data_IF_730472333094
#
_entry.id   IF_730472333094
#
_cell.length_a   1.000
_cell.length_b   1.000
_cell.length_c   1.000
_cell.angle_alpha   90.00
_cell.angle_beta   90.00
_cell.angle_gamma   90.00
#
_symmetry.space_group_name_H-M   'P 1'
#
loop_
_entity.id
_entity.type
_entity.pdbx_description
1 polymer ?
#
# COMPACT_ATOMS: atom_id res chain seq x y z
N UNK A 1 6.56 -8.86 7.67
CA UNK A 1 6.36 -10.36 7.72
C UNK A 1 4.94 -10.44 6.67
N UNK A 2 3.91 -9.86 7.07
CA UNK A 2 2.78 -10.31 6.53
C UNK A 2 2.56 -9.75 4.80
N UNK A 3 3.31 -8.75 4.32
CA UNK A 3 3.70 -8.72 3.05
C UNK A 3 4.45 -9.88 2.19
N UNK A 4 5.18 -10.80 2.93
CA UNK A 4 5.91 -11.54 1.84
C UNK A 4 4.76 -12.37 2.18
N UNK A 5 3.94 -13.22 3.17
CA UNK A 5 2.96 -13.90 3.43
C UNK A 5 2.08 -14.22 2.21
N UNK A 6 1.57 -12.60 1.99
CA UNK A 6 0.31 -12.36 0.79
C UNK A 6 0.72 -12.61 -0.27
N UNK A 7 2.18 -12.36 -0.34
CA UNK A 7 2.91 -13.01 -1.81
C UNK A 7 3.10 -14.33 -2.50
N UNK A 8 3.37 -15.04 -0.94
CA UNK A 8 3.19 -16.44 -1.36
C UNK A 8 1.76 -17.05 -1.60
N UNK A 9 1.13 -16.29 -0.83
CA UNK A 9 -0.82 -16.93 -0.33
C UNK A 9 -0.64 -17.86 0.66
N UNK A 10 0.70 -18.23 1.58
CA UNK A 10 0.99 -19.30 2.36
C UNK A 10 0.01 -18.68 3.75
N UNK A 11 -0.58 -19.17 4.51
CA UNK A 11 -0.78 -19.11 6.00
C UNK A 11 0.41 -19.24 6.94
N UNK A 12 1.19 -18.16 7.69
CA UNK A 12 1.67 -18.30 8.98
C UNK A 12 1.75 -19.41 9.56
N UNK A 13 2.10 -20.50 10.64
CA UNK A 13 1.40 -20.95 11.40
C UNK A 13 1.49 -20.54 12.82
N UNK A 14 2.00 -18.76 12.77
CA UNK A 14 1.38 -18.07 14.13
C UNK A 14 -0.02 -17.60 13.51
N UNK A 15 -0.48 -17.48 12.89
CA UNK A 15 -1.71 -16.87 12.53
C UNK A 15 -2.39 -18.02 12.07
N UNK A 16 -4.10 -17.55 12.97
CA UNK A 16 -5.25 -18.04 13.24
C UNK A 16 -5.39 -18.10 12.08
N UNK A 17 -6.88 -19.20 11.63
CA UNK A 17 -7.36 -19.57 10.47
C UNK A 17 -8.35 -18.34 9.93
N UNK A 18 -9.22 -17.70 10.77
CA UNK A 18 -10.55 -16.84 10.85
C UNK A 18 -9.49 -15.40 10.61
N UNK A 19 -8.37 -15.14 11.11
CA UNK A 19 -7.71 -13.98 11.02
C UNK A 19 -7.02 -13.66 9.52
N UNK A 20 -6.41 -14.84 8.98
CA UNK A 20 -6.11 -15.15 7.82
C UNK A 20 -7.46 -14.82 6.89
N UNK A 21 -8.39 -15.47 6.77
CA UNK A 21 -9.65 -15.82 5.87
C UNK A 21 -9.61 -13.95 6.03
N UNK A 22 -9.83 -13.05 6.89
CA UNK A 22 -10.20 -11.65 7.14
C UNK A 22 -8.85 -10.89 6.42
N UNK A 23 -7.57 -11.47 6.43
CA UNK A 23 -7.06 -10.69 6.17
C UNK A 23 -6.72 -10.90 4.35
N UNK A 24 -7.20 -11.91 4.16
CA UNK A 24 -7.03 -12.38 2.38
C UNK A 24 -8.25 -11.57 2.12
N UNK A 25 -9.28 -11.29 2.60
CA UNK A 25 -10.97 -10.58 2.23
C UNK A 25 -10.47 -8.97 2.11
N UNK A 26 -9.80 -8.68 3.53
CA UNK A 26 -9.09 -7.11 3.53
C UNK A 26 -7.79 -6.60 2.27
N UNK A 27 -7.53 -7.94 1.69
CA UNK A 27 -5.84 -7.58 0.67
C UNK A 27 -6.77 -7.25 -0.56
N UNK A 28 -8.21 -7.89 -0.70
CA UNK A 28 -9.14 -7.99 -1.82
C UNK A 28 -9.78 -6.37 -2.20
N UNK A 29 -9.84 -5.75 -1.12
CA UNK A 29 -10.51 -4.43 -0.95
C UNK A 29 -9.68 -3.40 -2.10
N UNK A 30 -10.62 -2.35 -2.77
CA UNK A 30 -10.12 -1.54 -3.62
C UNK A 30 -9.47 -0.69 -2.91
N UNK A 31 -9.81 -0.19 -1.68
CA UNK A 31 -8.91 0.75 -0.92
C UNK A 31 -7.61 0.52 -0.43
N UNK A 32 -7.54 -0.67 -0.10
CA UNK A 32 -6.28 -1.46 0.09
C UNK A 32 -5.10 -1.62 -1.49
N UNK A 33 -5.72 -1.89 -2.29
CA UNK A 33 -5.09 -1.94 -3.61
C UNK A 33 -4.68 -0.89 -4.03
N UNK A 34 -5.34 0.38 -3.83
CA UNK A 34 -5.16 1.65 -4.52
C UNK A 34 -3.98 2.32 -3.43
N UNK A 35 -3.80 2.03 -2.00
CA UNK A 35 -3.00 2.42 -1.04
C UNK A 35 -1.44 1.32 -1.68
N UNK A 36 -1.92 0.44 -1.68
CA UNK A 36 -0.90 -0.84 -2.14
C UNK A 36 0.04 -0.10 -3.47
N UNK A 37 -1.02 -0.08 -4.56
CA UNK A 37 -0.21 0.19 -5.95
C UNK A 37 0.81 1.37 -5.61
N UNK A 38 0.36 2.89 -4.88
CA UNK A 38 0.67 4.22 -4.71
C UNK A 38 1.96 3.90 -3.72
N UNK A 39 2.27 2.98 -2.97
CA UNK A 39 3.06 3.15 -2.38
C UNK A 39 4.09 2.33 -2.76
N UNK A 40 3.90 1.50 -3.47
CA UNK A 40 4.84 1.01 -4.84
C UNK A 40 5.51 1.75 -5.62
N UNK A 41 4.85 2.59 -6.24
CA UNK A 41 5.11 3.66 -7.16
C UNK A 41 6.44 4.78 -6.10
N UNK A 42 5.61 5.15 -4.80
CA UNK A 42 6.92 5.47 -4.18
C UNK A 42 8.25 5.31 -3.88
N UNK A 43 8.19 3.85 -3.61
CA UNK A 43 9.04 3.21 -3.22
C UNK A 43 9.74 2.88 -4.50
N UNK A 44 9.52 3.24 -5.91
CA UNK A 44 10.35 2.87 -7.20
C UNK A 44 10.90 4.24 -7.08
N UNK A 45 10.19 5.80 -6.73
CA UNK A 45 10.88 6.66 -7.48
C UNK A 45 12.11 6.82 -6.73
N UNK A 46 13.05 7.43 -8.29
CA UNK A 46 14.59 7.90 -7.76
C UNK A 46 14.83 8.98 -7.24
N UNK A 47 13.75 10.02 -6.72
CA UNK A 47 13.94 11.06 -6.08
C UNK A 47 14.21 10.99 -4.38
N UNK A 48 14.44 10.09 -3.69
CA UNK A 48 14.65 9.55 -2.37
C UNK A 48 13.36 9.05 -2.07
N UNK A 49 12.87 8.09 -1.56
CA UNK A 49 11.92 7.48 -1.01
C UNK A 49 11.45 7.61 0.14
N UNK A 50 10.89 8.23 0.28
CA UNK A 50 10.26 8.94 2.22
C UNK A 50 10.33 7.94 3.29
N UNK A 51 11.13 8.28 4.03
CA UNK A 51 11.44 7.80 5.08
C UNK A 51 10.10 8.17 6.01
N UNK A 52 9.32 7.71 6.50
CA UNK A 52 7.82 7.82 7.49
C UNK A 52 6.77 8.45 7.19
N UNK A 53 5.72 8.00 6.47
CA UNK A 53 4.39 7.74 6.15
C UNK A 53 3.75 9.16 5.68
N UNK A 54 3.09 8.18 4.65
CA UNK A 54 2.27 9.40 3.34
C UNK A 54 3.05 10.52 2.79
N UNK A 55 3.67 9.84 2.30
CA UNK A 55 4.28 10.16 0.47
C UNK A 55 3.93 11.72 0.36
N UNK A 56 5.48 12.30 -0.25
CA UNK A 56 5.45 13.84 -1.00
C UNK A 56 4.42 13.67 -2.22
N UNK A 57 3.06 14.26 -2.17
CA UNK A 57 3.43 14.31 -3.58
C UNK A 57 4.04 15.51 -3.79
N UNK A 58 4.28 16.18 -5.27
CA UNK A 58 5.01 16.95 -5.38
C UNK A 58 4.14 18.18 -5.03
N UNK A 59 4.65 19.58 -4.46
CA UNK A 59 3.95 20.61 -5.02
C UNK A 59 3.25 20.88 -5.99
N UNK A 60 3.75 20.55 -7.28
CA UNK A 60 3.08 20.55 -8.70
C UNK A 60 2.03 20.14 -8.59
N UNK A 61 1.86 18.44 -8.24
CA UNK A 61 0.75 17.86 -7.98
C UNK A 61 -0.77 18.25 -7.15
N UNK A 62 -0.21 18.80 -6.08
CA UNK A 62 -1.41 19.53 -4.99
C UNK A 62 -1.77 20.57 -5.99
N UNK A 63 -0.52 21.75 -6.50
CA UNK A 63 -1.02 22.57 -7.18
C UNK A 63 -2.37 22.72 -8.52
N UNK A 64 -1.64 21.73 -9.31
CA UNK A 64 -2.51 21.08 -10.66
C UNK A 64 -3.94 20.61 -10.21
N UNK A 65 -4.03 19.97 -8.88
CA UNK A 65 -5.17 19.49 -8.12
C UNK A 65 -6.42 20.35 -7.50
N UNK A 66 -5.79 21.57 -7.23
CA UNK A 66 -6.34 22.58 -6.87
C UNK A 66 -6.88 23.78 -7.59
N UNK A 67 -6.43 23.34 -9.31
CA UNK A 67 -6.51 24.50 -10.08
C UNK A 67 -7.86 24.12 -11.08
N UNK A 68 -7.90 22.30 -10.99
CA UNK A 68 -9.46 21.82 -11.81
C UNK A 68 -10.56 21.89 -11.13
N UNK A 69 -10.46 22.54 -9.31
CA UNK A 69 -11.88 22.38 -8.73
C UNK A 69 -12.44 24.40 -9.00
#
# INVERSE_FOLDING_TARGET
MLGKARRKGTRPSWIGDDAWVKLQTYWKKTEFLVVSSQNKTYRASARGGVIHTTCRKAHIDVALQLIIT
#
